data_IF_252631789577
#
_entry.id   IF_252631789577
#
_cell.length_a   1.000
_cell.length_b   1.000
_cell.length_c   1.000
_cell.angle_alpha   90.00
_cell.angle_beta   90.00
_cell.angle_gamma   90.00
#
_symmetry.space_group_name_H-M   'P 1'
#
loop_
_entity.id
_entity.type
_entity.pdbx_description
1 polymer ?
#
# COMPACT_ATOMS: atom_id res chain seq x y z
N UNK A 1 17.91 16.47 4.71
CA UNK A 1 16.59 16.21 4.03
C UNK A 1 15.99 14.66 4.52
N UNK A 2 14.56 14.61 5.03
CA UNK A 2 14.49 13.29 5.74
C UNK A 2 14.06 12.08 4.47
N UNK A 3 14.68 11.39 4.10
CA UNK A 3 14.48 10.34 3.32
C UNK A 3 14.08 8.95 4.38
N UNK A 4 13.58 8.26 3.40
CA UNK A 4 12.50 7.21 4.58
C UNK A 4 13.71 6.15 5.12
N UNK A 5 13.60 5.46 5.60
CA UNK A 5 14.45 4.44 6.21
C UNK A 5 13.98 3.23 6.21
N UNK A 6 12.76 2.62 5.29
CA UNK A 6 12.72 1.52 4.98
C UNK A 6 12.83 0.91 3.73
N UNK A 7 13.59 0.17 4.04
CA UNK A 7 14.15 -0.65 2.36
C UNK A 7 13.25 -0.43 1.06
N UNK A 8 13.88 -0.43 0.28
CA UNK A 8 12.37 -0.15 -0.70
C UNK A 8 11.87 0.86 -1.26
N UNK A 9 11.91 1.82 -0.03
CA UNK A 9 11.29 3.11 -0.58
C UNK A 9 11.87 4.39 -0.29
N UNK A 10 11.94 4.74 -1.94
CA UNK A 10 12.36 6.14 -2.00
C UNK A 10 11.60 7.03 -2.06
N UNK A 11 10.59 7.31 -1.27
CA UNK A 11 10.39 8.47 -0.19
C UNK A 11 10.63 9.47 0.54
N UNK A 12 11.57 10.92 0.34
CA UNK A 12 11.98 11.81 0.51
C UNK A 12 11.33 12.87 0.20
N UNK A 13 11.48 13.63 1.06
CA UNK A 13 10.96 15.63 1.33
C UNK A 13 10.83 16.05 0.13
N UNK A 14 11.76 15.95 -1.13
CA UNK A 14 11.26 16.85 -2.38
C UNK A 14 10.47 16.00 -3.47
N UNK A 15 10.43 14.61 -3.11
CA UNK A 15 9.60 13.82 -4.20
C UNK A 15 8.31 14.19 -3.74
N UNK A 16 7.98 14.15 -2.50
CA UNK A 16 6.70 14.28 -1.34
C UNK A 16 6.61 15.65 -1.59
N UNK A 17 6.98 16.87 -1.80
CA UNK A 17 6.52 18.07 -1.44
C UNK A 17 4.91 18.50 -2.25
N UNK A 18 3.62 18.38 -1.62
CA UNK A 18 2.68 18.53 -2.20
C UNK A 18 1.63 17.22 -2.02
N UNK A 19 2.80 16.09 -1.32
CA UNK A 19 1.47 15.41 -0.88
C UNK A 19 1.07 15.11 0.74
N UNK A 20 0.29 14.40 1.25
CA UNK A 20 0.03 14.22 2.64
C UNK A 20 1.18 13.23 3.57
N UNK A 21 2.19 13.11 2.51
CA UNK A 21 3.26 12.08 3.14
C UNK A 21 4.19 13.11 4.62
N UNK A 22 4.11 12.56 5.88
CA UNK A 22 4.64 12.76 7.10
C UNK A 22 6.01 11.84 7.34
N UNK A 23 6.61 12.47 8.24
CA UNK A 23 8.06 11.86 7.93
C UNK A 23 8.40 11.86 9.33
N UNK A 24 8.42 10.71 10.04
CA UNK A 24 7.76 10.06 11.80
C UNK A 24 9.88 9.96 12.15
N UNK A 25 10.27 10.66 13.26
CA UNK A 25 11.49 10.24 14.01
C UNK A 25 11.11 8.79 14.52
N UNK A 26 12.72 8.16 14.81
CA UNK A 26 12.20 6.72 15.75
C UNK A 26 11.86 7.28 17.20
N UNK A 27 11.59 6.12 17.99
CA UNK A 27 11.11 6.59 19.12
C UNK A 27 12.10 6.44 19.97
N UNK A 28 12.06 7.13 20.71
CA UNK A 28 13.33 7.69 22.21
C UNK A 28 13.58 5.81 22.79
N UNK A 29 12.23 5.29 22.99
CA UNK A 29 11.95 4.11 23.69
C UNK A 29 13.35 3.02 22.93
N UNK A 30 13.89 2.26 23.72
CA UNK A 30 14.71 1.52 22.98
C UNK A 30 14.11 0.18 22.61
N UNK A 31 12.89 -0.37 23.21
CA UNK A 31 12.72 -1.79 22.52
C UNK A 31 11.25 -1.12 21.61
N UNK A 32 11.15 0.02 21.39
CA UNK A 32 9.89 0.13 20.33
C UNK A 32 11.18 0.81 18.98
N UNK A 33 12.23 1.42 18.97
CA UNK A 33 13.16 1.70 17.98
C UNK A 33 13.68 0.25 17.59
N UNK A 34 14.16 -1.05 18.33
CA UNK A 34 14.38 -2.15 17.93
C UNK A 34 13.64 -2.87 16.84
N UNK A 35 12.27 -2.35 17.20
CA UNK A 35 10.84 -2.97 16.40
C UNK A 35 11.13 -2.59 14.61
N UNK A 36 11.49 -0.78 15.26
CA UNK A 36 11.26 0.07 13.63
C UNK A 36 12.52 -0.13 12.92
N UNK A 37 13.25 -0.79 13.07
CA UNK A 37 14.59 -1.02 13.23
C UNK A 37 15.02 -2.65 11.85
N UNK A 38 14.36 -3.46 13.05
CA UNK A 38 13.84 -4.47 12.55
C UNK A 38 12.83 -4.50 11.11
N UNK A 39 11.92 -3.78 11.30
CA UNK A 39 11.09 -3.33 10.02
C UNK A 39 11.55 -2.39 8.97
N UNK A 40 12.96 -1.75 9.06
CA UNK A 40 13.39 -1.28 8.01
C UNK A 40 14.28 -2.30 7.12
N UNK A 41 14.47 -3.40 7.63
CA UNK A 41 15.12 -4.48 6.71
C UNK A 41 16.25 -4.45 6.01
N UNK A 42 17.38 -3.09 6.54
CA UNK A 42 18.23 -2.52 5.82
C UNK A 42 19.43 -3.71 6.39
N UNK A 43 20.20 -4.09 5.61
CA UNK A 43 21.50 -4.66 6.02
C UNK A 43 22.70 -3.59 6.30
N UNK A 44 22.38 -2.48 5.93
CA UNK A 44 23.49 -1.05 5.82
C UNK A 44 23.06 -0.46 7.28
N UNK A 45 24.10 -0.54 8.31
CA UNK A 45 24.35 0.24 9.25
C UNK A 45 23.90 1.92 8.67
N UNK A 46 22.97 2.54 9.63
CA UNK A 46 22.37 3.60 9.46
C UNK A 46 22.34 4.77 10.40
N UNK A 47 22.31 5.77 10.72
CA UNK A 47 22.09 6.89 11.45
C UNK A 47 21.04 6.95 12.13
N UNK A 48 20.65 6.07 13.35
CA UNK A 48 19.09 6.26 13.87
C UNK A 48 18.38 7.66 13.45
N UNK A 49 19.59 8.32 14.88
CA UNK A 49 19.29 9.99 15.04
C UNK A 49 18.65 10.64 13.40
N UNK A 50 18.84 10.20 12.33
CA UNK A 50 18.73 11.10 11.38
C UNK A 50 18.21 10.69 10.26
N UNK A 51 17.62 9.15 11.01
CA UNK A 51 16.51 8.49 9.71
C UNK A 51 15.12 8.88 10.20
N UNK A 52 14.07 8.59 9.15
CA UNK A 52 12.73 8.87 9.22
C UNK A 52 11.87 7.74 8.77
N UNK A 53 10.73 7.71 8.88
CA UNK A 53 10.03 6.72 8.59
C UNK A 53 8.64 7.93 8.11
N UNK A 54 8.73 7.08 6.99
CA UNK A 54 6.90 8.03 6.05
C UNK A 54 5.96 7.60 6.62
N UNK A 55 4.79 8.17 6.30
CA UNK A 55 3.71 7.96 6.99
C UNK A 55 2.72 6.63 6.31
N UNK A 56 3.15 6.34 5.15
CA UNK A 56 2.45 5.07 4.14
C UNK A 56 3.36 3.82 5.51
N UNK A 57 3.98 3.70 5.70
CA UNK A 57 4.18 2.32 6.57
C UNK A 57 3.65 2.47 7.66
N UNK A 58 2.64 3.05 8.36
CA UNK A 58 2.32 3.35 9.38
C UNK A 58 0.59 2.65 9.23
N UNK A 59 -0.41 2.06 9.83
CA UNK A 59 -2.05 1.91 9.36
C UNK A 59 -2.89 3.38 9.89
N UNK A 60 -3.26 3.28 8.89
CA UNK A 60 -4.58 4.72 9.55
C UNK A 60 -4.96 5.16 11.35
N UNK A 61 -5.02 3.55 11.52
CA UNK A 61 -5.32 3.33 13.13
C UNK A 61 -4.44 4.09 13.90
N UNK A 62 -3.02 3.82 13.77
CA UNK A 62 -1.61 3.72 14.49
C UNK A 62 -1.80 5.47 14.42
N UNK A 63 -2.41 6.32 13.85
CA UNK A 63 -2.38 7.93 14.46
C UNK A 63 -3.25 8.17 15.28
N UNK A 64 -3.22 8.65 16.24
CA UNK A 64 -3.56 9.81 17.44
C UNK A 64 -4.43 10.73 16.38
N UNK A 65 -5.42 11.17 16.47
CA UNK A 65 -6.23 11.80 16.32
C UNK A 65 -5.75 13.10 17.05
N UNK A 66 -5.95 14.19 16.85
CA UNK A 66 -4.81 15.54 17.60
C UNK A 66 -6.15 15.78 18.67
N UNK A 67 -5.92 16.15 19.86
CA UNK A 67 -6.63 16.26 20.70
C UNK A 67 -6.98 17.83 20.40
N UNK A 68 -7.34 18.07 19.50
CA UNK A 68 -7.91 19.36 19.13
C UNK A 68 -8.82 20.12 19.97
N UNK A 69 -9.50 19.02 20.83
CA UNK A 69 -10.89 18.96 21.19
C UNK A 69 -10.84 20.24 22.76
N UNK A 70 -9.30 19.99 23.59
CA UNK A 70 -9.39 19.97 24.68
C UNK A 70 -8.68 21.54 24.82
N UNK A 71 -7.74 22.01 23.99
CA UNK A 71 -7.15 23.27 24.26
C UNK A 71 -7.36 24.13 23.15
N UNK A 72 -7.85 24.67 22.66
CA UNK A 72 -8.30 25.80 21.12
C UNK A 72 -6.70 26.54 20.81
N UNK A 73 -5.87 25.29 20.36
CA UNK A 73 -4.49 25.60 20.05
C UNK A 73 -4.65 24.94 18.62
N UNK A 74 -4.63 25.40 17.63
CA UNK A 74 -4.73 24.62 16.28
C UNK A 74 -2.86 24.58 16.28
N UNK A 75 -2.55 23.08 16.75
CA UNK A 75 -1.34 22.68 16.00
C UNK A 75 -1.91 22.15 14.98
N UNK A 76 -0.78 23.14 13.80
CA UNK A 76 -1.57 22.70 12.45
C UNK A 76 -1.06 21.29 12.12
N UNK A 77 -1.73 20.41 12.00
CA UNK A 77 -1.71 19.03 11.29
C UNK A 77 -0.46 18.21 11.72
N UNK A 78 0.08 17.80 13.26
CA UNK A 78 0.69 16.92 13.07
C UNK A 78 0.37 15.67 13.72
N UNK A 79 -0.61 15.11 12.48
CA UNK A 79 -0.50 13.45 12.93
C UNK A 79 0.45 12.95 14.04
N UNK A 80 0.09 12.33 14.92
CA UNK A 80 0.85 11.56 16.02
C UNK A 80 0.83 10.27 16.04
N UNK A 81 1.70 9.98 16.14
CA UNK A 81 1.88 8.28 16.12
C UNK A 81 1.75 7.48 17.39
N UNK A 82 0.61 6.92 17.34
CA UNK A 82 0.44 5.89 18.73
C UNK A 82 2.27 5.65 19.30
N UNK A 83 1.70 5.69 20.79
CA UNK A 83 3.74 4.65 21.31
C UNK A 83 3.94 3.55 20.70
N UNK A 84 2.44 2.55 20.44
CA UNK A 84 2.44 0.91 20.24
C UNK A 84 2.82 1.14 18.41
N UNK A 85 2.68 2.43 17.62
CA UNK A 85 2.77 2.04 16.67
C UNK A 85 4.13 1.14 15.95
N UNK A 86 4.30 -0.15 15.02
CA UNK A 86 5.07 -0.01 14.60
C UNK A 86 5.04 0.15 13.16
N UNK A 87 5.92 0.46 12.31
CA UNK A 87 6.12 0.01 11.12
C UNK A 87 5.78 -1.04 10.22
N UNK A 88 5.26 -0.82 8.91
CA UNK A 88 5.07 -2.33 8.00
C UNK A 88 6.14 -1.97 7.24
N UNK A 89 6.73 -3.26 6.68
CA UNK A 89 8.38 -3.22 6.46
C UNK A 89 7.42 -3.21 4.78
N UNK A 90 8.69 -2.71 3.85
CA UNK A 90 8.15 -2.91 2.73
C UNK A 90 8.21 -4.28 1.60
N UNK A 91 7.04 -4.24 1.29
CA UNK A 91 5.97 -5.50 -0.01
C UNK A 91 7.19 -5.12 -1.02
N UNK A 92 7.48 -3.83 -1.38
CA UNK A 92 8.39 -3.93 -3.16
C UNK A 92 9.47 -4.41 -2.72
N UNK A 93 9.70 -4.97 -3.34
CA UNK A 93 10.90 -5.80 -4.13
C UNK A 93 11.72 -4.92 -4.66
N UNK A 94 13.02 -4.82 -4.78
CA UNK A 94 13.63 -3.88 -5.75
C UNK A 94 13.55 -4.53 -6.91
N UNK A 95 13.45 -3.44 -8.26
CA UNK A 95 13.30 -4.00 -9.67
C UNK A 95 14.19 -4.81 -10.13
N UNK A 96 15.43 -4.32 -9.49
CA UNK A 96 16.81 -5.52 -9.75
C UNK A 96 16.42 -6.82 -8.98
N UNK A 97 15.59 -6.98 -8.23
CA UNK A 97 14.96 -8.29 -7.73
C UNK A 97 13.46 -8.83 -7.86
N UNK A 98 13.15 -8.62 -9.22
CA UNK A 98 11.55 -8.83 -9.26
C UNK A 98 12.42 -9.84 -9.80
N UNK A 99 11.94 -11.55 -9.46
CA UNK A 99 11.82 -12.26 -10.75
C UNK A 99 10.79 -12.27 -11.64
N UNK A 100 11.13 -13.06 -12.85
CA UNK A 100 10.92 -13.16 -14.05
C UNK A 100 8.58 -13.40 -13.43
N UNK A 101 8.82 -14.76 -12.69
CA UNK A 101 7.72 -14.64 -11.94
C UNK A 101 6.47 -13.59 -11.53
N UNK A 102 7.46 -12.98 -10.61
CA UNK A 102 6.84 -12.18 -9.72
C UNK A 102 6.13 -10.78 -10.51
N UNK A 103 6.87 -10.45 -11.70
CA UNK A 103 6.53 -9.50 -12.84
C UNK A 103 5.19 -9.74 -13.67
N UNK A 104 5.07 -11.55 -13.84
CA UNK A 104 3.46 -11.79 -14.14
C UNK A 104 2.84 -12.02 -13.45
N UNK A 105 3.18 -12.21 -12.00
CA UNK A 105 1.84 -12.19 -10.88
C UNK A 105 1.45 -11.03 -10.63
N UNK A 106 2.24 -9.69 -10.66
CA UNK A 106 1.78 -8.20 -10.65
C UNK A 106 1.38 -7.98 -12.06
N UNK A 107 1.11 -8.36 -13.30
CA UNK A 107 0.51 -8.10 -14.22
C UNK A 107 -0.73 -8.76 -14.25
N UNK A 108 -0.78 -9.54 -13.70
CA UNK A 108 -2.19 -10.18 -13.74
C UNK A 108 -2.75 -10.20 -12.43
N UNK A 109 -2.52 -9.18 -11.53
CA UNK A 109 -3.30 -8.72 -10.13
C UNK A 109 -3.94 -7.31 -10.45
N UNK A 110 -3.15 -6.58 -11.68
CA UNK A 110 -3.67 -5.22 -12.36
C UNK A 110 -4.29 -5.60 -13.46
N UNK A 111 -4.34 -6.80 -14.40
CA UNK A 111 -5.27 -7.09 -15.18
C UNK A 111 -6.71 -7.17 -14.55
N UNK A 112 -6.80 -8.04 -13.35
CA UNK A 112 -7.73 -8.59 -12.83
C UNK A 112 -8.11 -7.35 -12.03
N UNK A 113 -7.78 -6.39 -11.14
CA UNK A 113 -8.33 -5.29 -10.79
C UNK A 113 -8.94 -4.23 -11.97
N UNK A 114 -8.35 -4.15 -12.84
CA UNK A 114 -8.88 -3.64 -14.08
C UNK A 114 -10.03 -4.31 -14.83
N UNK A 115 -10.13 -5.31 -14.21
CA UNK A 115 -11.53 -6.27 -14.95
C UNK A 115 -12.71 -6.08 -13.88
N UNK A 116 -12.30 -6.28 -12.43
CA UNK A 116 -13.07 -5.92 -11.83
C UNK A 116 -13.87 -4.18 -11.65
N UNK A 117 -12.88 -3.27 -11.51
CA UNK A 117 -13.19 -1.89 -12.30
C UNK A 117 -14.40 -1.69 -13.39
N UNK A 118 -13.73 -2.54 -14.91
CA UNK A 118 -14.98 -2.18 -15.55
C UNK A 118 -16.25 -2.57 -15.60
N UNK A 119 -16.00 -3.98 -14.10
CA UNK A 119 -17.38 -4.69 -14.51
C UNK A 119 -18.18 -3.74 -13.17
N UNK A 120 -17.81 -3.26 -12.35
CA UNK A 120 -18.52 -1.88 -11.54
C UNK A 120 -19.25 -0.92 -12.20
N UNK A 121 -18.20 -0.32 -13.33
CA UNK A 121 -18.70 0.31 -14.33
C UNK A 121 -19.83 0.25 -14.66
N UNK A 122 -20.26 -0.67 -15.41
CA UNK A 122 -20.50 -1.37 -16.17
C UNK A 122 -22.36 -1.77 -15.59
N UNK A 123 -22.15 -1.81 -14.18
CA UNK A 123 -23.26 -2.41 -13.03
C UNK A 123 -23.97 -0.92 -12.63
N UNK A 124 -23.14 0.21 -12.88
CA UNK A 124 -23.78 1.77 -12.36
C UNK A 124 -24.44 2.28 -13.35
N UNK A 125 -24.72 2.02 -14.93
CA UNK A 125 -25.42 2.54 -16.05
C UNK A 125 -26.82 1.49 -16.42
N UNK A 126 -27.58 0.65 -15.23
CA UNK A 126 -28.54 0.56 -15.42
C UNK A 126 -29.82 1.94 -15.83
N UNK A 127 -29.58 2.27 -17.04
CA UNK A 127 -31.10 2.70 -17.65
C UNK A 127 -31.55 1.72 -18.01
N UNK A 128 -32.79 1.00 -18.32
CA UNK A 128 -33.94 0.11 -18.78
C UNK A 128 -33.55 -0.36 -19.89
N UNK A 129 -32.82 -1.64 -20.55
CA UNK A 129 -33.85 -2.79 -21.45
C UNK A 129 -33.26 -3.65 -21.53
N UNK A 130 -34.36 -5.05 -21.55
CA UNK A 130 -33.61 -6.23 -21.53
C UNK A 130 -32.16 -6.55 -22.41
N UNK A 131 -31.97 -7.43 -22.36
CA UNK A 131 -31.07 -8.64 -23.45
C UNK A 131 -30.06 -9.32 -22.05
N UNK A 132 -30.92 -10.56 -22.23
CA UNK A 132 -30.43 -12.06 -21.91
C UNK A 132 -28.98 -12.09 -21.45
N UNK A 133 -29.04 -12.98 -20.51
CA UNK A 133 -27.58 -13.77 -20.39
C UNK A 133 -27.79 -15.20 -21.31
N UNK A 134 -26.63 -15.11 -21.92
CA UNK A 134 -26.13 -16.36 -22.39
C UNK A 134 -25.94 -17.73 -21.11
N UNK A 135 -27.01 -18.63 -20.78
CA UNK A 135 -26.70 -19.55 -20.21
C UNK A 135 -26.00 -20.49 -20.86
N UNK A 136 -24.68 -20.77 -20.02
CA UNK A 136 -23.95 -22.41 -20.54
C UNK A 136 -24.16 -23.10 -21.18
N UNK A 137 -25.31 -23.40 -21.91
CA UNK A 137 -25.48 -24.38 -22.66
C UNK A 137 -24.93 -24.61 -23.96
N UNK A 138 -24.32 -23.66 -24.68
CA UNK A 138 -23.55 -24.11 -26.27
C UNK A 138 -22.25 -24.97 -26.05
N UNK A 139 -21.57 -25.36 -24.98
CA UNK A 139 -20.30 -24.99 -24.84
C UNK A 139 -20.15 -26.71 -24.45
N UNK A 140 -21.59 -27.72 -24.59
CA UNK A 140 -21.23 -28.69 -24.32
C UNK A 140 -21.66 -29.74 -25.05
N UNK A 141 -21.94 -29.33 -26.40
CA UNK A 141 -22.92 -30.30 -27.58
C UNK A 141 -21.57 -30.08 -28.90
N UNK A 142 -20.75 -29.86 -28.64
CA UNK A 142 -19.41 -30.11 -29.97
C UNK A 142 -18.49 -31.09 -29.29
N UNK A 143 -18.42 -32.00 -28.36
CA UNK A 143 -17.07 -32.78 -27.69
C UNK A 143 -17.77 -34.39 -28.28
N UNK A 144 -18.76 -34.36 -28.80
CA UNK A 144 -18.70 -35.92 -29.33
C UNK A 144 -18.69 -36.52 -30.64
N UNK A 145 -18.03 -35.90 -31.61
CA UNK A 145 -17.79 -36.96 -33.41
C UNK A 145 -16.35 -36.05 -33.44
N UNK A 146 -15.45 -36.41 -33.46
CA UNK A 146 -14.27 -37.04 -34.59
C UNK A 146 -13.70 -38.69 -33.96
N UNK A 147 -14.14 -39.64 -34.50
CA UNK A 147 -13.18 -40.57 -34.45
C UNK A 147 -13.44 -41.49 -35.74
N UNK A 148 -12.34 -41.60 -36.39
CA UNK A 148 -11.87 -42.04 -37.41
C UNK A 148 -10.60 -41.40 -38.12
#
# INVERSE_FOLDING_TARGET
MPSCAIFGCNNYTRKTKGTDIKYFRFPRDTDMQQKWIRACERKDEFKIKNSYVCSIHFAADDFELPLQELCNYTVENTRILKSTAVPVPSTKKRPSELSKEDSVKQRRLIVDEAIFETYNVQAGTSNSLDQEIPTLSWYFQSSQFRSK
#
